data_IF_172719570587
#
_entry.id   IF_172719570587
#
_cell.length_a   1.000
_cell.length_b   1.000
_cell.length_c   1.000
_cell.angle_alpha   90.00
_cell.angle_beta   90.00
_cell.angle_gamma   90.00
#
_symmetry.space_group_name_H-M   'P 1'
#
loop_
_entity.id
_entity.type
_entity.pdbx_description
1 polymer ?
#
# COMPACT_ATOMS: atom_id res chain seq x y z
N UNK A 1 -5.41 22.70 -18.40
CA UNK A 1 -5.37 21.71 -17.43
C UNK A 1 -5.79 19.86 -17.74
N UNK A 2 -7.21 19.85 -18.45
CA UNK A 2 -8.09 18.79 -19.19
C UNK A 2 -7.37 17.63 -19.75
N UNK A 3 -6.15 17.88 -20.75
CA UNK A 3 -5.52 17.06 -21.18
C UNK A 3 -4.97 16.40 -20.26
N UNK A 4 -4.21 16.87 -19.60
CA UNK A 4 -3.27 16.22 -18.59
C UNK A 4 -4.42 15.27 -17.54
N UNK A 5 -5.29 15.64 -17.31
CA UNK A 5 -6.05 15.09 -16.57
C UNK A 5 -6.74 13.76 -16.88
N UNK A 6 -7.44 13.94 -18.25
CA UNK A 6 -7.30 12.48 -18.96
C UNK A 6 -6.63 11.58 -19.82
N UNK A 7 -5.18 11.96 -19.95
CA UNK A 7 -3.99 11.39 -20.14
C UNK A 7 -3.00 10.76 -19.19
N UNK A 8 -3.26 11.18 -17.87
CA UNK A 8 -3.17 10.56 -16.79
C UNK A 8 -4.29 10.05 -16.28
N UNK A 9 -5.11 9.99 -16.46
CA UNK A 9 -6.15 8.99 -15.87
C UNK A 9 -6.34 7.95 -16.77
N UNK A 10 -5.67 8.04 -17.83
CA UNK A 10 -5.77 6.58 -18.76
C UNK A 10 -4.74 5.87 -18.29
N UNK A 11 -3.12 6.93 -18.54
CA UNK A 11 -2.49 6.00 -17.92
C UNK A 11 -2.61 5.59 -16.51
N UNK A 12 -3.21 5.76 -15.76
CA UNK A 12 -3.49 4.92 -14.32
C UNK A 12 -4.48 3.79 -14.63
N UNK A 13 -5.45 3.93 -15.86
CA UNK A 13 -6.29 2.94 -15.87
C UNK A 13 -5.47 1.53 -16.23
N UNK A 14 -4.45 1.69 -17.25
CA UNK A 14 -3.79 0.83 -18.32
C UNK A 14 -2.74 0.18 -17.48
N UNK A 15 -2.53 1.18 -16.46
CA UNK A 15 -1.09 0.60 -15.24
C UNK A 15 -2.07 -0.24 -14.43
N UNK A 16 -2.91 0.01 -13.77
CA UNK A 16 -3.89 -0.72 -12.60
C UNK A 16 -4.08 -2.10 -13.59
N UNK A 17 -4.75 -1.78 -14.79
CA UNK A 17 -5.19 -2.70 -15.75
C UNK A 17 -3.83 -4.13 -15.30
N UNK A 18 -2.21 -3.63 -16.06
CA UNK A 18 -1.12 -4.35 -15.64
C UNK A 18 -0.87 -4.64 -14.60
N UNK A 19 -0.81 -4.15 -13.35
CA UNK A 19 -1.23 -4.59 -12.36
C UNK A 19 -1.73 -5.77 -11.69
N UNK A 20 -3.12 -5.83 -12.17
CA UNK A 20 -3.65 -7.11 -11.68
C UNK A 20 -3.71 -8.16 -13.13
N UNK A 21 -2.94 -7.79 -13.78
CA UNK A 21 -3.00 -9.17 -15.29
C UNK A 21 -1.46 -9.54 -15.05
N UNK A 22 -0.63 -9.14 -14.69
CA UNK A 22 0.66 -8.96 -14.40
C UNK A 22 0.84 -10.41 -13.40
N UNK A 23 1.35 -11.47 -13.58
CA UNK A 23 1.84 -12.56 -12.49
C UNK A 23 3.39 -12.33 -11.48
N UNK A 24 4.06 -11.48 -11.96
CA UNK A 24 5.15 -11.76 -11.59
C UNK A 24 5.40 -10.16 -10.49
N UNK A 25 5.04 -10.34 -9.13
CA UNK A 25 4.62 -9.30 -7.95
C UNK A 25 5.37 -7.94 -8.24
N UNK A 26 6.76 -8.49 -8.53
CA UNK A 26 7.96 -7.21 -8.62
C UNK A 26 7.28 -6.47 -9.43
N UNK A 27 6.94 -6.64 -11.19
CA UNK A 27 6.30 -6.20 -11.85
C UNK A 27 4.86 -4.99 -11.53
N UNK A 28 4.26 -6.32 -10.85
CA UNK A 28 2.74 -5.68 -10.72
C UNK A 28 3.29 -4.28 -9.92
N UNK A 29 4.03 -4.81 -8.77
CA UNK A 29 4.28 -3.13 -7.81
C UNK A 29 4.62 -2.06 -8.57
N UNK A 30 5.36 -2.48 -9.41
CA UNK A 30 6.37 -1.08 -10.63
C UNK A 30 4.38 -0.44 -11.63
N UNK A 31 4.26 -1.19 -12.03
CA UNK A 31 2.69 -0.73 -12.61
C UNK A 31 2.11 0.10 -11.19
N UNK A 32 1.91 -0.47 -10.27
CA UNK A 32 1.18 0.20 -9.37
C UNK A 32 1.51 1.81 -8.65
N UNK A 33 3.10 1.74 -8.96
CA UNK A 33 3.98 2.83 -8.35
C UNK A 33 3.59 4.23 -9.56
N UNK A 34 3.34 3.43 -11.00
CA UNK A 34 3.01 4.00 -12.00
C UNK A 34 1.48 4.87 -11.87
N UNK A 35 0.69 3.69 -11.88
CA UNK A 35 -0.50 4.08 -11.37
C UNK A 35 -0.82 5.35 -10.30
N UNK A 36 -0.38 5.22 -8.91
CA UNK A 36 -0.49 6.25 -7.70
C UNK A 36 0.34 7.48 -8.37
N UNK A 37 1.48 7.54 -9.04
CA UNK A 37 2.11 8.77 -9.39
C UNK A 37 1.17 9.08 -10.70
N UNK A 38 0.60 8.76 -11.63
CA UNK A 38 -0.48 9.00 -12.56
C UNK A 38 -1.87 9.94 -12.21
N UNK A 39 -2.61 9.18 -11.02
CA UNK A 39 -3.38 9.86 -10.10
C UNK A 39 -2.70 11.23 -8.96
N UNK A 40 -1.62 11.12 -8.80
CA UNK A 40 -1.05 12.30 -8.14
C UNK A 40 -1.19 13.41 -9.08
N UNK A 41 -1.28 13.00 -10.40
CA UNK A 41 -0.98 13.64 -11.66
C UNK A 41 -2.74 14.31 -12.06
N UNK A 42 -3.61 13.81 -11.82
CA UNK A 42 -5.50 13.91 -11.83
C UNK A 42 -5.33 14.81 -10.71
N UNK A 43 -4.76 14.60 -9.30
CA UNK A 43 -4.67 15.85 -8.14
C UNK A 43 -4.36 16.59 -8.55
N UNK A 44 -3.24 17.27 -9.40
CA UNK A 44 -2.99 18.48 -9.39
C UNK A 44 -3.78 18.72 -10.87
N UNK A 45 -4.16 18.10 -11.29
CA UNK A 45 -4.85 18.60 -12.76
C UNK A 45 -6.46 19.41 -11.86
N UNK A 46 -6.70 19.21 -10.76
CA UNK A 46 -7.96 19.10 -9.88
C UNK A 46 -8.10 20.67 -9.09
N UNK A 47 -6.56 21.16 -9.47
CA UNK A 47 -6.18 21.97 -8.34
C UNK A 47 -5.84 20.98 -6.73
N UNK A 48 -5.87 19.84 -6.34
CA UNK A 48 -5.88 19.42 -5.29
C UNK A 48 -4.38 19.12 -4.80
N UNK A 49 -3.31 20.22 -4.50
CA UNK A 49 -2.04 19.79 -4.58
C UNK A 49 -1.42 19.34 -3.35
N UNK A 50 -2.60 19.85 -2.40
CA UNK A 50 -1.91 18.87 -0.94
C UNK A 50 -1.86 17.28 -1.31
N UNK A 51 -3.56 16.92 -1.88
CA UNK A 51 -3.48 15.69 -2.02
C UNK A 51 -2.30 14.66 -2.86
N UNK A 52 -2.32 15.25 -3.88
CA UNK A 52 -1.12 14.90 -5.53
C UNK A 52 0.33 14.74 -4.50
N UNK A 53 0.36 16.19 -3.57
CA UNK A 53 1.84 15.76 -2.56
C UNK A 53 1.79 14.59 -1.75
N UNK A 54 0.62 14.06 -1.31
CA UNK A 54 0.80 13.03 -0.30
C UNK A 54 0.88 11.71 -1.15
N UNK A 55 0.03 11.75 -2.39
CA UNK A 55 0.15 10.54 -2.92
C UNK A 55 1.28 10.11 -3.09
N UNK A 56 2.41 11.23 -3.94
CA UNK A 56 3.52 10.63 -4.30
C UNK A 56 4.36 10.10 -2.90
N UNK A 57 4.72 11.28 -1.55
CA UNK A 57 5.07 10.90 -0.87
C UNK A 57 4.78 9.79 0.65
N UNK A 58 3.65 9.66 0.88
CA UNK A 58 3.33 8.78 1.06
C UNK A 58 2.98 7.39 0.83
N UNK A 59 1.85 7.64 -0.31
CA UNK A 59 1.42 5.96 -1.01
C UNK A 59 2.77 5.43 -1.91
N UNK A 60 3.04 6.29 -2.78
CA UNK A 60 3.96 5.79 -3.56
C UNK A 60 5.09 5.66 -3.34
N UNK A 61 5.65 6.68 -2.19
CA UNK A 61 6.78 7.02 -1.47
C UNK A 61 6.97 6.36 0.14
N UNK A 62 6.29 5.73 0.63
CA UNK A 62 6.28 5.08 1.57
C UNK A 62 5.98 3.66 2.04
N UNK A 63 4.21 3.81 1.51
CA UNK A 63 3.55 2.10 1.60
C UNK A 63 4.41 1.49 0.58
N UNK A 64 4.01 1.64 -1.12
CA UNK A 64 4.93 1.36 -1.92
C UNK A 64 6.14 1.00 -1.73
N UNK A 65 6.76 1.29 -0.91
CA UNK A 65 8.43 0.68 -1.24
C UNK A 65 8.76 0.20 -0.12
N UNK A 66 7.75 -0.28 0.89
CA UNK A 66 7.79 -1.13 1.77
C UNK A 66 7.14 -2.52 1.23
N UNK A 67 6.09 -2.18 0.80
CA UNK A 67 5.43 -3.65 -0.08
C UNK A 67 6.71 -4.41 -1.45
N UNK A 68 7.59 -3.26 -2.20
CA UNK A 68 8.77 -3.60 -3.07
C UNK A 68 9.74 -4.24 -1.79
N UNK A 69 9.73 -3.73 -0.69
CA UNK A 69 10.92 -4.57 0.08
C UNK A 69 10.51 -5.78 0.73
N UNK A 70 9.20 -6.02 1.23
CA UNK A 70 8.84 -7.07 1.77
C UNK A 70 9.03 -8.10 0.45
N UNK A 71 8.55 -8.19 -0.35
CA UNK A 71 8.53 -8.61 -1.46
C UNK A 71 9.29 -8.96 -2.29
N UNK A 72 10.29 -7.95 -1.99
CA UNK A 72 11.70 -8.67 -2.67
C UNK A 72 12.60 -9.56 -1.37
N UNK A 73 12.38 -9.17 -0.90
CA UNK A 73 12.88 -10.29 0.87
C UNK A 73 13.00 -11.59 0.85
N UNK A 74 10.97 -11.83 0.53
CA UNK A 74 10.64 -12.91 0.49
C UNK A 74 10.22 -13.65 -0.67
N UNK A 75 11.62 -13.21 -1.78
CA UNK A 75 11.86 -13.44 -2.60
C UNK A 75 10.84 -14.45 -3.78
N UNK A 76 9.29 -13.93 -3.80
CA UNK A 76 8.53 -15.23 -4.39
C UNK A 76 8.76 -14.91 -6.13
N UNK A 77 9.62 -14.45 -6.49
CA UNK A 77 9.98 -14.62 -7.81
C UNK A 77 10.04 -16.04 -8.63
N UNK A 78 10.45 -17.19 -7.77
CA UNK A 78 11.24 -18.11 -8.26
C UNK A 78 9.81 -19.46 -7.82
N UNK A 79 9.44 -19.84 -8.83
CA UNK A 79 8.82 -21.22 -9.04
C UNK A 79 7.25 -21.57 -9.21
N UNK A 80 6.95 -20.14 -8.81
CA UNK A 80 4.87 -20.17 -8.68
C UNK A 80 3.87 -20.10 -10.11
N UNK A 81 4.95 -19.51 -10.85
CA UNK A 81 4.41 -18.93 -12.23
C UNK A 81 3.33 -19.42 -13.07
N UNK A 82 3.70 -20.68 -13.12
CA UNK A 82 2.72 -22.05 -13.51
C UNK A 82 1.85 -22.20 -12.98
N UNK A 83 1.63 -21.92 -11.44
CA UNK A 83 0.65 -22.21 -10.49
C UNK A 83 -0.49 -20.73 -11.08
N UNK A 84 0.09 -19.35 -10.60
CA UNK A 84 -0.37 -18.24 -10.94
C UNK A 84 -1.14 -18.43 -12.34
N UNK A 85 -0.33 -18.68 -13.52
CA UNK A 85 -0.99 -18.43 -14.85
C UNK A 85 -2.24 -19.44 -14.94
N UNK A 86 -2.32 -20.61 -14.22
CA UNK A 86 -3.56 -21.41 -14.04
C UNK A 86 -4.63 -20.90 -13.17
N UNK A 87 -4.34 -19.94 -12.37
CA UNK A 87 -5.73 -19.07 -11.85
C UNK A 87 -5.85 -18.09 -12.47
N UNK A 88 -5.27 -17.53 -13.49
CA UNK A 88 -5.52 -16.50 -14.41
C UNK A 88 -6.78 -17.30 -15.76
N UNK A 89 -6.97 -18.50 -15.64
CA UNK A 89 -7.66 -19.21 -16.43
C UNK A 89 -9.11 -18.20 -16.99
N UNK A 90 -9.42 -18.65 -17.75
CA UNK A 90 -11.00 -17.84 -18.62
C UNK A 90 -11.88 -18.28 -17.62
N UNK A 91 -12.05 -19.48 -17.19
CA UNK A 91 -13.20 -19.54 -16.71
C UNK A 91 -13.47 -19.48 -15.23
N UNK A 92 -12.11 -18.72 -14.47
CA UNK A 92 -11.59 -18.35 -12.91
C UNK A 92 -12.23 -16.75 -12.95
N UNK A 93 -12.04 -16.03 -14.16
CA UNK A 93 -12.10 -15.20 -13.60
C UNK A 93 -13.08 -13.84 -14.17
N UNK A 94 -14.31 -14.67 -15.55
CA UNK A 94 -15.13 -14.35 -16.47
C UNK A 94 -16.01 -13.72 -15.51
N UNK A 95 -16.71 -14.84 -14.30
CA UNK A 95 -17.90 -14.23 -13.38
C UNK A 95 -17.68 -12.97 -12.70
N UNK A 96 -16.90 -13.00 -11.91
CA UNK A 96 -15.84 -11.49 -11.35
C UNK A 96 -15.41 -10.42 -12.23
N UNK A 97 -14.86 -10.91 -13.32
CA UNK A 97 -14.90 -9.76 -14.37
C UNK A 97 -16.10 -9.10 -14.66
N UNK A 98 -17.11 -9.86 -15.20
CA UNK A 98 -18.69 -9.58 -15.29
C UNK A 98 -19.76 -8.77 -14.27
N UNK A 99 -19.40 -9.66 -13.24
CA UNK A 99 -20.16 -8.90 -12.07
C UNK A 99 -19.69 -7.62 -12.02
N UNK A 100 -18.06 -7.23 -11.46
CA UNK A 100 -17.58 -5.89 -11.48
C UNK A 100 -17.57 -4.63 -12.79
N UNK A 101 -18.32 -5.36 -14.12
CA UNK A 101 -18.65 -4.88 -15.24
C UNK A 101 -20.29 -4.22 -15.04
N UNK A 102 -21.03 -5.05 -14.76
CA UNK A 102 -22.13 -4.38 -14.21
C UNK A 102 -22.25 -3.41 -13.32
N UNK A 103 -21.72 -3.80 -12.22
CA UNK A 103 -21.51 -2.89 -11.12
C UNK A 103 -21.08 -1.53 -11.45
N UNK A 104 -20.14 -1.45 -12.30
CA UNK A 104 -19.57 -0.27 -13.15
C UNK A 104 -20.68 0.45 -13.90
N UNK A 105 -21.54 -0.04 -14.96
CA UNK A 105 -22.01 0.30 -15.74
C UNK A 105 -23.33 0.79 -14.53
N UNK A 106 -23.55 0.58 -13.24
CA UNK A 106 -24.50 0.52 -12.70
C UNK A 106 -24.39 2.36 -12.18
N UNK A 107 -23.11 2.43 -11.65
CA UNK A 107 -22.03 3.24 -11.13
C UNK A 107 -22.03 4.25 -12.20
N UNK A 108 -21.20 4.44 -13.21
CA UNK A 108 -21.80 5.10 -14.43
C UNK A 108 -23.01 5.62 -14.34
N UNK A 109 -24.09 5.00 -14.73
CA UNK A 109 -25.39 5.47 -15.13
C UNK A 109 -26.07 6.60 -13.78
N UNK A 110 -25.35 5.93 -12.56
CA UNK A 110 -25.61 6.52 -11.11
C UNK A 110 -25.36 7.96 -10.96
N UNK A 111 -23.70 8.25 -11.85
CA UNK A 111 -23.08 9.30 -11.95
C UNK A 111 -23.98 10.19 -12.85
N UNK A 112 -24.04 9.65 -13.88
CA UNK A 112 -24.28 10.19 -15.34
C UNK A 112 -25.77 11.17 -15.08
N UNK A 113 -26.80 10.27 -14.12
CA UNK A 113 -27.90 11.09 -13.72
C UNK A 113 -27.55 12.60 -12.61
N UNK A 114 -26.47 12.50 -12.17
CA UNK A 114 -26.07 13.21 -10.76
C UNK A 114 -25.81 15.05 -11.57
N UNK A 115 -25.80 14.81 -13.20
CA UNK A 115 -25.53 16.48 -13.43
C UNK A 115 -23.81 16.72 -13.47
N UNK A 116 -23.34 17.59 -14.25
CA UNK A 116 -22.40 17.48 -15.03
C UNK A 116 -21.95 19.05 -14.12
N UNK A 117 -20.87 19.09 -12.84
CA UNK A 117 -20.12 19.84 -12.76
C UNK A 117 -18.62 19.82 -13.22
N UNK A 118 -18.48 20.75 -14.11
CA UNK A 118 -17.46 21.25 -14.93
C UNK A 118 -16.21 21.30 -14.05
N UNK A 119 -15.15 20.97 -14.64
CA UNK A 119 -13.94 20.66 -13.89
C UNK A 119 -13.32 22.28 -13.59
N UNK A 120 -13.79 23.19 -12.63
CA UNK A 120 -13.56 24.68 -12.44
C UNK A 120 -11.68 24.09 -12.20
N UNK A 121 -11.24 23.48 -11.53
CA UNK A 121 -9.91 23.34 -11.15
C UNK A 121 -9.22 24.87 -10.20
N UNK A 122 -10.03 25.35 -9.30
CA UNK A 122 -9.90 25.85 -8.25
C UNK A 122 -9.11 25.35 -7.07
N UNK A 123 -7.39 26.49 -7.17
CA UNK A 123 -7.13 25.96 -5.99
C UNK A 123 -6.94 25.65 -5.16
N UNK A 124 -6.45 24.43 -4.48
CA UNK A 124 -6.83 24.06 -2.85
C UNK A 124 -5.81 24.31 -2.22
N UNK A 125 -5.37 25.23 -1.53
CA UNK A 125 -4.58 25.72 -0.56
C UNK A 125 -4.00 24.89 0.20
N UNK A 126 -2.79 23.93 0.67
CA UNK A 126 -2.99 23.31 1.79
C UNK A 126 -3.08 23.52 3.01
N UNK A 127 -2.74 24.74 3.04
CA UNK A 127 -3.29 25.67 4.60
C UNK A 127 -5.25 25.55 4.70
N UNK A 128 -5.41 25.63 3.77
CA UNK A 128 -7.09 25.33 3.83
C UNK A 128 -7.32 23.90 4.39
N UNK A 129 -6.88 23.22 3.88
CA UNK A 129 -6.87 21.50 4.43
C UNK A 129 -6.67 21.91 5.62
N UNK A 130 -5.47 22.13 6.39
CA UNK A 130 -4.73 22.38 7.51
C UNK A 130 -5.82 22.60 8.33
N UNK A 131 -6.50 23.87 8.02
CA UNK A 131 -7.34 24.31 8.94
C UNK A 131 -8.58 23.15 9.10
N UNK A 132 -9.07 23.12 8.26
CA UNK A 132 -10.40 21.66 7.87
C UNK A 132 -9.63 20.80 9.38
N UNK A 133 -8.57 20.27 9.04
CA UNK A 133 -8.00 19.02 9.50
C UNK A 133 -7.89 19.17 11.33
N UNK A 134 -7.70 20.22 11.33
CA UNK A 134 -7.14 20.56 13.06
C UNK A 134 -8.45 21.51 13.33
N UNK A 135 -9.42 21.70 12.65
CA UNK A 135 -10.67 22.44 13.23
C UNK A 135 -11.90 21.38 13.32
N UNK A 136 -12.85 21.52 12.25
CA UNK A 136 -14.28 20.83 12.41
C UNK A 136 -13.73 18.98 12.54
N UNK A 137 -12.43 18.86 11.93
CA UNK A 137 -11.71 17.27 11.95
C UNK A 137 -11.19 16.86 12.96
N UNK A 138 -10.90 17.63 13.82
CA UNK A 138 -9.72 17.32 14.83
C UNK A 138 -9.88 16.27 15.84
N UNK A 139 -11.14 15.43 15.88
CA UNK A 139 -11.42 13.99 16.62
C UNK A 139 -11.10 13.07 15.44
N UNK A 140 -11.28 13.15 14.22
CA UNK A 140 -10.58 12.10 12.97
C UNK A 140 -9.13 12.32 12.76
N UNK A 141 -8.66 13.33 13.35
CA UNK A 141 -6.84 13.32 13.40
C UNK A 141 -6.46 12.58 14.30
N UNK A 142 -7.31 12.58 15.70
CA UNK A 142 -6.91 11.88 16.70
C UNK A 142 -6.99 10.75 16.94
N UNK A 143 -8.09 9.92 16.37
CA UNK A 143 -8.80 8.55 16.04
C UNK A 143 -7.64 7.76 14.74
N UNK A 144 -7.43 8.66 13.55
CA UNK A 144 -6.28 8.42 13.15
C UNK A 144 -4.78 7.82 13.61
N UNK A 145 -4.39 8.97 14.53
CA UNK A 145 -3.21 8.57 15.56
C UNK A 145 -3.64 7.42 16.08
N UNK A 146 -4.25 7.12 17.07
CA UNK A 146 -4.75 5.67 17.16
C UNK A 146 -4.81 4.56 16.99
N UNK A 147 -5.57 4.83 15.55
CA UNK A 147 -5.33 4.03 14.62
C UNK A 147 -3.67 3.14 13.80
N UNK A 148 -3.10 4.19 13.97
CA UNK A 148 -1.68 4.30 13.64
C UNK A 148 -0.66 3.44 14.44
N UNK A 149 -1.08 3.83 15.70
CA UNK A 149 -0.15 3.69 16.85
C UNK A 149 -1.25 1.46 16.93
N UNK A 150 -1.90 1.54 16.99
CA UNK A 150 -2.45 0.17 17.27
C UNK A 150 -2.44 -0.85 16.10
N UNK A 151 -2.44 -0.17 14.54
CA UNK A 151 -1.37 -0.62 13.49
C UNK A 151 0.04 -0.89 13.46
N UNK A 152 0.82 -0.27 14.20
CA UNK A 152 2.35 -0.67 14.71
C UNK A 152 2.05 -1.51 15.92
N UNK A 153 1.26 -1.24 16.87
CA UNK A 153 1.51 -2.59 17.97
C UNK A 153 1.31 -3.73 17.57
N UNK A 154 0.58 -3.82 16.61
CA UNK A 154 -0.29 -4.92 15.73
C UNK A 154 0.84 -5.92 15.25
N UNK A 155 1.07 -5.65 13.91
CA UNK A 155 2.41 -5.10 13.11
C UNK A 155 3.59 -6.02 13.79
N UNK A 156 4.06 -4.83 14.91
CA UNK A 156 5.70 -5.49 15.84
C UNK A 156 4.87 -6.56 16.33
N UNK A 157 3.94 -6.57 16.86
CA UNK A 157 3.87 -8.31 18.00
C UNK A 157 3.47 -9.63 16.87
N UNK A 158 2.90 -9.48 15.55
CA UNK A 158 2.61 -10.37 14.94
C UNK A 158 4.20 -10.47 13.81
N UNK A 159 4.65 -9.59 14.04
CA UNK A 159 6.10 -9.76 12.99
C UNK A 159 7.30 -10.22 13.68
N UNK A 160 7.28 -9.79 15.25
CA UNK A 160 8.27 -10.43 16.05
C UNK A 160 8.37 -12.60 15.95
N UNK A 161 9.44 -12.69 15.31
CA UNK A 161 9.40 -14.21 15.34
C UNK A 161 9.93 -14.46 16.86
N UNK A 162 9.44 -15.64 17.16
CA UNK A 162 9.15 -16.01 18.61
C UNK A 162 10.88 -17.12 19.20
N UNK A 163 11.49 -17.50 18.00
CA UNK A 163 12.50 -18.01 18.12
C UNK A 163 13.89 -16.68 19.13
N UNK A 164 13.98 -15.55 18.21
CA UNK A 164 14.19 -15.20 19.83
C UNK A 164 14.64 -15.27 21.01
N UNK A 165 13.21 -15.49 21.28
CA UNK A 165 12.98 -15.77 22.46
C UNK A 165 13.48 -16.77 23.91
N UNK A 166 13.49 -18.25 22.46
CA UNK A 166 13.80 -19.39 22.81
C UNK A 166 15.25 -19.78 23.35
N UNK A 167 16.13 -18.87 21.92
CA UNK A 167 17.78 -18.97 22.12
C UNK A 167 17.85 -18.43 23.07
N UNK A 168 17.31 -17.26 23.26
CA UNK A 168 18.19 -16.77 24.79
C UNK A 168 17.49 -17.57 25.79
N UNK A 169 16.50 -18.21 26.12
CA UNK A 169 16.45 -18.80 27.58
C UNK A 169 17.23 -19.93 27.28
N UNK A 170 17.79 -20.58 26.41
CA UNK A 170 18.16 -21.59 26.05
C UNK A 170 20.07 -21.82 25.98
N UNK A 171 20.69 -20.45 25.92
CA UNK A 171 21.72 -20.37 26.63
C UNK A 171 22.21 -19.61 27.62
N UNK A 172 21.59 -20.51 28.86
CA UNK A 172 21.71 -19.88 29.81
C UNK A 172 23.60 -20.31 29.86
N UNK A 173 24.14 -19.98 31.14
CA UNK A 173 25.58 -19.71 30.80
C UNK A 173 25.99 -20.94 30.59
N UNK A 174 27.11 -21.59 29.92
CA UNK A 174 27.65 -22.02 28.96
C UNK A 174 27.94 -23.11 30.43
N UNK A 175 27.98 -24.43 30.78
CA UNK A 175 28.28 -25.27 31.94
C UNK A 175 29.69 -25.17 32.16
N UNK A 176 30.50 -25.21 30.85
CA UNK A 176 31.66 -25.10 30.90
C UNK A 176 32.38 -23.77 31.51
N UNK A 177 32.11 -22.50 31.13
CA UNK A 177 32.13 -21.58 32.01
C UNK A 177 31.99 -21.63 33.86
N UNK A 178 30.85 -22.22 33.63
CA UNK A 178 30.79 -22.77 35.34
C UNK A 178 31.93 -23.87 36.12
N UNK A 179 32.16 -24.81 35.31
CA UNK A 179 33.39 -25.49 35.99
C UNK A 179 35.03 -24.79 35.15
N UNK A 180 35.35 -24.26 34.53
CA UNK A 180 36.50 -23.30 34.66
C UNK A 180 36.54 -22.19 35.82
N UNK A 181 35.14 -21.61 36.35
CA UNK A 181 35.34 -21.30 37.70
C UNK A 181 35.19 -21.75 38.72
N UNK A 182 35.37 -22.82 38.88
CA UNK A 182 35.15 -23.86 39.94
C UNK A 182 36.40 -24.14 39.69
N UNK A 183 37.20 -24.58 38.80
CA UNK A 183 38.45 -24.93 39.07
C UNK A 183 39.46 -23.56 39.15
N UNK A 184 39.10 -22.48 38.90
CA UNK A 184 40.23 -21.14 39.24
C UNK A 184 39.82 -21.32 41.12
N UNK A 185 38.63 -21.52 41.21
CA UNK A 185 38.76 -20.75 42.36
C UNK A 185 39.26 -22.18 43.91
N UNK A 186 39.75 -23.15 42.97
CA UNK A 186 40.51 -24.77 43.81
C UNK A 186 41.47 -24.20 43.72
N UNK A 187 42.18 -24.00 42.77
CA UNK A 187 43.86 -23.18 42.81
C UNK A 187 44.21 -22.21 43.70
#
# INVERSE_FOLDING_TARGET
>A
MELAFYLSGLVAVLATLRVITHTQPVHALLYLIISLLAIACVFFSLGAYFAGALEIIVYAGAIMVLFVFVVMMLNMSVGRDKQERAWLRPRVWIGPSLLSLVLLAVLVRALAGAGDHGIAGDLIAAKTVGIALFGPYVLAVELASMLLLAGLVVAFHLGRDERDSVDALYKGPKMTDAIKRRGEEQA
#
